data_IF_043322433601
#
_entry.id   IF_043322433601
#
_cell.length_a   1.000
_cell.length_b   1.000
_cell.length_c   1.000
_cell.angle_alpha   90.00
_cell.angle_beta   90.00
_cell.angle_gamma   90.00
#
_symmetry.space_group_name_H-M   'P 1'
#
loop_
_entity.id
_entity.type
_entity.pdbx_description
1 polymer ?
#
# COMPACT_ATOMS: atom_id res chain seq x y z
N UNK A 1 20.15 31.04 -16.22
CA UNK A 1 20.66 30.18 -15.68
C UNK A 1 19.55 29.19 -15.06
N UNK A 2 19.38 27.90 -15.14
CA UNK A 2 18.14 27.29 -14.61
C UNK A 2 18.72 26.88 -13.53
N UNK A 3 17.87 26.99 -12.00
CA UNK A 3 18.72 26.73 -10.98
C UNK A 3 18.61 25.11 -10.94
N UNK A 4 19.88 24.41 -11.19
CA UNK A 4 19.89 22.95 -10.63
C UNK A 4 19.03 22.78 -9.55
N UNK A 5 18.89 23.22 -8.60
CA UNK A 5 18.21 23.28 -7.45
C UNK A 5 17.17 22.78 -7.08
N UNK A 6 16.18 23.51 -7.74
CA UNK A 6 15.04 23.37 -8.15
C UNK A 6 14.50 22.49 -8.56
N UNK A 7 13.48 21.52 -7.93
CA UNK A 7 13.32 20.35 -8.10
C UNK A 7 11.57 19.91 -8.17
N UNK A 8 10.75 19.48 -8.76
CA UNK A 8 9.24 19.18 -8.09
C UNK A 8 9.34 17.61 -7.41
N UNK A 9 8.92 18.24 -6.31
CA UNK A 9 9.42 17.01 -4.86
C UNK A 9 8.18 16.29 -4.60
N UNK A 10 7.69 15.37 -3.79
CA UNK A 10 6.73 14.73 -3.34
C UNK A 10 7.17 13.81 -3.02
N UNK A 11 6.86 13.63 -0.89
CA UNK A 11 6.74 12.07 -0.63
C UNK A 11 5.79 11.23 -1.19
N UNK A 12 6.35 10.04 -1.21
CA UNK A 12 5.09 8.89 -1.69
C UNK A 12 5.88 7.61 -1.00
N UNK A 13 4.66 6.77 -0.53
CA UNK A 13 4.84 4.96 -0.35
C UNK A 13 4.68 4.66 -1.74
N UNK A 14 5.78 3.94 -1.77
CA UNK A 14 6.08 2.59 -2.86
C UNK A 14 4.82 1.96 -2.32
N UNK A 15 3.80 1.49 -3.52
CA UNK A 15 2.80 0.66 -3.36
C UNK A 15 3.01 -0.79 -4.68
N UNK A 16 2.78 -1.72 -3.48
CA UNK A 16 2.63 -3.40 -4.07
C UNK A 16 0.97 -3.61 -3.87
N UNK A 17 0.41 -4.29 -5.29
CA UNK A 17 -0.52 -5.16 -5.51
C UNK A 17 -0.19 -6.29 -6.42
N UNK A 18 -1.26 -6.98 -6.83
CA UNK A 18 -1.36 -7.87 -8.07
C UNK A 18 -1.87 -7.10 -9.21
N UNK A 19 -1.38 -6.21 -10.03
CA UNK A 19 -1.65 -5.52 -10.65
C UNK A 19 -2.03 -6.24 -11.60
N UNK A 20 -3.20 -6.09 -12.53
CA UNK A 20 -3.84 -6.16 -13.49
C UNK A 20 -3.27 -6.47 -14.69
N UNK A 21 -2.90 -7.44 -14.97
CA UNK A 21 -1.63 -7.71 -16.83
C UNK A 21 -2.59 -7.13 -17.63
N UNK A 22 -4.09 -7.42 -17.63
CA UNK A 22 -4.58 -6.28 -19.01
C UNK A 22 -4.82 -4.66 -19.26
N UNK A 23 -3.54 -3.99 -18.05
CA UNK A 23 -3.67 -2.84 -18.34
C UNK A 23 -2.76 -2.54 -19.22
N UNK A 24 -3.38 -1.33 -20.19
CA UNK A 24 -2.26 -1.41 -21.59
C UNK A 24 -1.26 -0.73 -21.13
N UNK A 25 0.01 -1.50 -21.48
CA UNK A 25 1.26 -1.02 -20.93
C UNK A 25 1.43 0.73 -21.67
N UNK A 26 1.21 1.07 -22.82
CA UNK A 26 1.49 2.27 -23.17
C UNK A 26 0.60 3.75 -22.70
N UNK A 27 -0.25 3.10 -22.00
CA UNK A 27 -1.12 4.30 -21.02
C UNK A 27 -1.39 4.46 -19.60
N UNK A 28 -0.71 3.30 -19.06
CA UNK A 28 -0.28 3.35 -17.89
C UNK A 28 0.72 3.44 -17.28
N UNK A 29 0.56 4.05 -16.19
CA UNK A 29 2.16 3.91 -15.30
C UNK A 29 2.24 2.44 -14.87
N UNK A 30 4.01 2.08 -15.55
CA UNK A 30 4.62 0.75 -14.61
C UNK A 30 4.12 0.75 -13.41
N UNK A 31 4.56 -0.64 -12.78
CA UNK A 31 3.91 -1.04 -11.83
C UNK A 31 4.78 -0.20 -10.91
N UNK A 32 5.96 -0.34 -10.61
CA UNK A 32 7.21 0.37 -9.93
C UNK A 32 7.15 1.83 -10.00
N UNK A 33 6.50 2.76 -11.08
CA UNK A 33 6.05 3.73 -10.69
C UNK A 33 4.87 4.33 -10.26
N UNK A 34 4.03 3.28 -9.11
CA UNK A 34 3.03 3.72 -8.84
C UNK A 34 3.27 3.67 -7.02
N UNK A 35 2.71 4.87 -6.89
CA UNK A 35 2.67 5.12 -5.65
C UNK A 35 1.39 5.94 -4.67
N UNK A 36 1.37 6.11 -3.25
CA UNK A 36 0.35 6.78 -2.86
C UNK A 36 1.30 7.86 -2.36
N UNK A 37 0.83 9.00 -2.87
CA UNK A 37 1.57 10.69 -2.61
C UNK A 37 1.29 10.65 -1.54
N UNK A 38 1.86 11.01 -0.71
CA UNK A 38 1.51 11.57 0.80
C UNK A 38 1.43 12.98 1.19
N UNK A 39 2.58 13.91 0.55
CA UNK A 39 2.93 15.52 0.23
C UNK A 39 3.63 15.35 -0.89
N UNK A 40 2.66 17.01 -1.31
CA UNK A 40 3.29 17.54 -2.81
C UNK A 40 3.79 18.96 -2.48
N UNK A 41 5.15 18.88 -2.84
CA UNK A 41 5.69 20.35 -2.37
C UNK A 41 6.13 21.33 -3.83
N UNK A 42 5.40 20.77 -4.85
CA UNK A 42 5.49 21.37 -5.95
C UNK A 42 6.76 21.35 -6.26
N UNK A 43 7.37 22.92 -7.39
CA UNK A 43 8.70 22.97 -7.47
C UNK A 43 9.44 23.75 -6.58
N UNK A 44 9.99 22.97 -5.82
CA UNK A 44 10.89 23.63 -4.27
C UNK A 44 12.61 22.97 -4.66
N UNK A 45 13.16 24.36 -3.76
CA UNK A 45 14.57 23.51 -3.35
C UNK A 45 15.11 22.57 -2.74
N UNK A 46 15.81 21.74 -3.65
CA UNK A 46 15.96 20.08 -2.57
C UNK A 46 17.16 20.32 -1.92
N UNK A 47 18.05 21.08 -1.45
CA UNK A 47 18.69 21.77 -0.45
C UNK A 47 18.11 21.72 0.81
N UNK A 48 17.04 22.76 0.77
CA UNK A 48 15.85 23.06 1.76
C UNK A 48 15.34 21.69 2.19
N UNK A 49 14.61 20.70 1.11
CA UNK A 49 13.92 19.40 1.74
C UNK A 49 15.03 18.76 2.40
N UNK A 50 16.09 18.18 1.95
CA UNK A 50 17.20 17.62 2.15
C UNK A 50 17.90 18.15 3.65
N UNK A 51 18.12 19.35 4.05
CA UNK A 51 17.90 19.67 5.36
C UNK A 51 17.32 19.49 6.04
N UNK A 52 15.86 19.72 6.19
CA UNK A 52 14.93 18.72 7.19
C UNK A 52 14.66 17.45 7.00
N UNK A 53 14.42 16.13 6.18
CA UNK A 53 14.75 15.38 5.71
C UNK A 53 15.23 14.53 7.18
N UNK A 54 16.44 14.84 7.55
CA UNK A 54 17.00 13.84 8.62
C UNK A 54 16.53 14.25 9.68
N UNK A 55 15.55 15.33 10.28
CA UNK A 55 14.69 15.74 11.32
C UNK A 55 12.66 15.49 11.04
N UNK A 56 12.78 14.93 9.96
CA UNK A 56 11.23 14.83 9.95
C UNK A 56 11.22 13.58 10.55
N UNK A 57 9.82 13.74 10.84
CA UNK A 57 9.11 12.26 11.77
C UNK A 57 9.38 11.14 10.73
N UNK A 58 9.95 9.91 11.31
CA UNK A 58 10.05 8.92 10.69
C UNK A 58 8.81 8.03 10.58
N UNK A 59 8.15 7.03 9.95
CA UNK A 59 7.19 6.23 9.93
C UNK A 59 7.36 5.81 11.80
N UNK A 60 5.94 5.32 12.15
CA UNK A 60 6.09 5.18 13.56
C UNK A 60 5.93 3.59 13.72
N UNK A 61 5.70 3.36 12.47
CA UNK A 61 5.36 1.70 12.19
C UNK A 61 6.37 1.09 11.89
N UNK A 62 6.96 -0.26 11.75
CA UNK A 62 8.25 -0.66 11.30
C UNK A 62 7.55 -1.46 10.10
N UNK A 63 6.56 -2.49 10.14
CA UNK A 63 6.15 -2.86 8.91
C UNK A 63 5.35 -1.95 8.31
N UNK A 64 5.42 -2.19 7.04
CA UNK A 64 4.45 -2.06 5.98
C UNK A 64 3.00 -1.89 6.07
N UNK A 65 2.27 -0.88 5.90
CA UNK A 65 0.21 -1.10 6.37
C UNK A 65 0.29 -1.86 5.33
N UNK A 66 -0.79 -2.04 5.54
CA UNK A 66 -2.16 -2.76 4.58
C UNK A 66 -3.14 -2.14 3.86
N UNK A 67 -3.58 -2.61 3.02
CA UNK A 67 -5.10 -1.49 2.38
C UNK A 67 -5.52 -2.29 1.55
N UNK A 68 -6.83 -1.60 0.59
CA UNK A 68 -7.30 -2.44 -0.33
C UNK A 68 -7.88 -0.66 -1.30
N UNK A 69 -7.18 -1.35 -2.39
CA UNK A 69 -8.04 -0.47 -3.42
C UNK A 69 -9.28 -0.80 -3.69
N UNK A 70 -10.32 -0.29 -3.44
CA UNK A 70 -11.49 -0.53 -3.32
C UNK A 70 -12.78 0.11 -4.35
N UNK A 71 -12.54 1.17 -5.24
CA UNK A 71 -12.99 1.97 -6.00
C UNK A 71 -12.39 2.63 -7.06
N UNK A 72 -12.42 2.56 -8.29
CA UNK A 72 -12.16 3.50 -9.05
C UNK A 72 -12.63 4.99 -8.70
N UNK A 73 -11.26 6.42 -8.62
CA UNK A 73 -11.73 7.74 -8.00
C UNK A 73 -11.63 8.40 -9.45
N UNK A 74 -12.51 9.42 -9.06
CA UNK A 74 -12.44 10.78 -9.75
C UNK A 74 -11.93 12.05 -8.88
N UNK A 75 -10.58 12.30 -9.53
CA UNK A 75 -10.22 13.31 -8.35
C UNK A 75 -10.64 14.84 -8.95
N UNK A 76 -10.89 15.76 -7.92
CA UNK A 76 -11.79 16.82 -7.91
C UNK A 76 -10.22 18.03 -8.76
N UNK A 77 -10.55 18.69 -10.04
CA UNK A 77 -9.76 20.01 -10.58
C UNK A 77 -8.58 18.69 -10.98
N UNK A 78 -8.63 17.84 -11.59
CA UNK A 78 -7.90 16.84 -12.18
C UNK A 78 -8.34 16.60 -13.28
N UNK A 79 -7.11 16.24 -14.76
CA UNK A 79 -7.96 15.99 -16.27
C UNK A 79 -9.09 15.10 -16.10
N UNK A 80 -9.92 15.02 -16.71
CA UNK A 80 -11.05 13.77 -16.69
C UNK A 80 -10.52 12.27 -17.02
N UNK A 81 -9.35 12.62 -17.88
CA UNK A 81 -8.39 11.33 -18.51
C UNK A 81 -7.56 10.72 -17.08
N UNK A 82 -7.08 11.00 -15.75
CA UNK A 82 -6.69 10.04 -15.05
C UNK A 82 -7.17 9.06 -14.35
N UNK A 83 -7.23 8.13 -14.51
CA UNK A 83 -6.88 6.76 -13.87
C UNK A 83 -6.96 6.62 -12.70
N UNK A 84 -7.33 6.91 -11.60
CA UNK A 84 -6.85 6.63 -10.19
C UNK A 84 -8.15 5.68 -9.16
N UNK A 85 -7.44 5.12 -8.66
CA UNK A 85 -8.15 4.26 -7.56
C UNK A 85 -8.10 5.06 -5.75
N UNK A 86 -8.97 4.62 -5.27
CA UNK A 86 -9.05 5.00 -4.09
C UNK A 86 -8.18 3.64 -2.62
N UNK A 87 -8.07 4.43 -2.17
CA UNK A 87 -7.17 3.41 -1.31
C UNK A 87 -7.66 3.43 0.34
N UNK A 88 -8.39 2.32 0.32
CA UNK A 88 -8.75 2.41 1.79
C UNK A 88 -7.54 1.48 3.29
N UNK A 89 -7.27 2.03 3.60
CA UNK A 89 -6.70 0.71 5.35
C UNK A 89 -6.98 -0.04 5.82
N UNK A 90 -6.49 -1.00 5.51
CA UNK A 90 -7.09 -2.52 6.05
C UNK A 90 -6.61 -2.63 7.69
N UNK A 91 -7.30 -2.17 8.64
CA UNK A 91 -6.76 -2.15 10.21
C UNK A 91 -6.57 -0.89 10.78
N UNK A 92 -5.67 -0.85 11.11
CA UNK A 92 -4.94 0.51 11.64
C UNK A 92 -5.11 1.22 10.45
N UNK A 93 -5.28 2.92 10.67
CA UNK A 93 -5.25 3.82 10.00
C UNK A 93 -3.72 4.70 9.95
N UNK A 94 -2.68 4.00 9.61
CA UNK A 94 -1.55 4.41 9.80
C UNK A 94 -0.95 5.62 8.87
N UNK A 95 -1.74 5.49 7.58
CA UNK A 95 -1.53 5.96 6.21
C UNK A 95 -1.44 7.69 6.30
N UNK A 96 -2.79 7.36 7.35
CA UNK A 96 -3.42 9.22 7.58
C UNK A 96 -2.77 9.66 8.74
N UNK A 97 -2.41 9.01 9.75
CA UNK A 97 -1.95 9.57 11.02
C UNK A 97 -0.16 9.84 10.64
N UNK A 98 0.29 9.11 9.74
CA UNK A 98 1.64 9.18 9.50
C UNK A 98 1.63 11.00 8.47
N UNK A 99 0.56 10.89 7.49
CA UNK A 99 0.24 11.85 6.68
C UNK A 99 0.24 13.31 7.14
N UNK A 100 -0.95 12.99 8.19
CA UNK A 100 -0.96 13.86 8.67
C UNK A 100 0.47 14.61 9.87
N UNK A 101 1.27 13.77 10.16
CA UNK A 101 2.15 13.76 11.14
C UNK A 101 3.58 14.66 10.36
N UNK A 102 3.70 14.29 8.90
CA UNK A 102 4.66 15.27 8.13
C UNK A 102 4.46 16.37 7.39
N UNK A 103 2.88 16.37 6.93
CA UNK A 103 2.30 17.25 6.85
C UNK A 103 2.56 18.70 7.36
N UNK A 104 2.26 18.51 9.25
CA UNK A 104 2.51 19.48 9.85
C UNK A 104 3.36 20.01 10.42
N UNK A 105 4.54 18.93 10.58
CA UNK A 105 5.82 18.89 10.62
C UNK A 105 6.31 19.67 9.37
N UNK A 106 5.81 19.48 8.09
CA UNK A 106 6.82 20.96 6.72
C UNK A 106 5.97 22.18 7.25
N UNK A 107 4.78 22.69 7.41
CA UNK A 107 3.56 23.28 7.58
C UNK A 107 4.01 24.17 8.55
N UNK A 108 4.66 23.45 9.67
CA UNK A 108 5.62 24.16 10.91
C UNK A 108 7.35 24.75 10.37
N UNK A 109 7.88 24.29 9.44
CA UNK A 109 8.87 24.95 8.49
C UNK A 109 8.17 26.29 7.65
N UNK A 110 7.48 26.21 7.14
CA UNK A 110 6.91 27.44 6.57
C UNK A 110 6.89 27.10 5.17
N UNK A 111 6.84 25.85 4.97
CA UNK A 111 6.09 24.93 2.97
C UNK A 111 5.06 25.21 3.10
N UNK A 112 4.22 25.53 2.17
CA UNK A 112 3.04 26.22 1.48
C UNK A 112 2.21 24.56 1.01
N UNK A 113 2.05 23.90 2.09
CA UNK A 113 1.01 22.70 1.70
C UNK A 113 -0.10 23.42 1.40
N UNK A 114 -0.63 23.15 0.12
CA UNK A 114 -2.06 23.13 -0.62
C UNK A 114 -3.09 22.70 0.51
N UNK A 115 -3.45 23.47 1.26
CA UNK A 115 -5.16 22.75 2.02
C UNK A 115 -5.99 22.00 1.41
N UNK A 116 -5.79 21.52 0.48
CA UNK A 116 -6.91 20.19 -0.15
C UNK A 116 -6.87 19.27 0.65
N UNK A 117 -7.83 18.54 1.37
CA UNK A 117 -8.23 17.42 1.96
C UNK A 117 -7.14 16.44 1.20
N UNK A 118 -6.46 15.59 2.25
CA UNK A 118 -6.04 14.31 1.68
C UNK A 118 -6.59 13.48 1.19
N UNK A 119 -6.47 13.05 0.21
CA UNK A 119 -7.16 11.74 -0.67
C UNK A 119 -6.30 10.85 -0.70
N UNK A 120 -6.30 9.48 -0.42
CA UNK A 120 -5.24 8.39 -0.19
C UNK A 120 -6.10 8.03 -2.06
N UNK A 121 -4.97 7.85 -2.61
CA UNK A 121 -5.29 7.38 -4.25
C UNK A 121 -3.72 6.72 -4.81
N UNK A 122 -4.00 6.30 -5.71
CA UNK A 122 -2.74 5.63 -7.06
C UNK A 122 -3.42 5.92 -7.85
N UNK A 123 -2.34 6.50 -8.78
CA UNK A 123 -2.26 7.25 -10.15
C UNK A 123 -2.05 5.56 -11.07
N UNK A 124 -2.68 5.26 -11.70
CA UNK A 124 -2.48 4.04 -12.54
C UNK A 124 -2.29 4.95 -14.24
N UNK A 125 -2.86 5.83 -14.49
CA UNK A 125 -2.67 5.96 -15.99
C UNK A 125 -3.23 7.29 -16.64
N UNK A 126 -3.33 7.70 -17.78
CA UNK A 126 -3.78 8.75 -18.28
C UNK A 126 -4.54 8.18 -19.36
N UNK A 127 -5.66 7.83 -20.10
CA UNK A 127 -6.77 7.79 -21.24
C UNK A 127 -7.93 7.71 -20.37
N UNK A 128 -9.05 8.91 -21.73
CA UNK A 128 -10.60 7.94 -21.24
C UNK A 128 -10.72 7.00 -22.04
N UNK A 129 -10.16 5.99 -22.79
CA UNK A 129 -10.57 4.89 -23.11
C UNK A 129 -10.27 3.65 -21.96
N UNK A 130 -8.78 4.10 -21.22
CA UNK A 130 -8.69 2.89 -20.24
C UNK A 130 -9.33 3.25 -18.89
N UNK A 131 -10.03 4.40 -18.46
CA UNK A 131 -11.10 4.80 -17.59
C UNK A 131 -12.40 3.93 -18.06
N UNK A 132 -12.94 3.96 -19.26
CA UNK A 132 -13.89 3.03 -19.18
C UNK A 132 -13.78 1.80 -19.12
N UNK A 133 -12.56 1.37 -19.33
CA UNK A 133 -12.16 -0.17 -19.27
C UNK A 133 -11.87 -1.08 -17.99
N UNK A 134 -11.42 0.00 -16.88
CA UNK A 134 -10.68 -0.01 -16.11
C UNK A 134 -12.15 -0.27 -14.79
N UNK A 135 -13.21 0.73 -15.37
CA UNK A 135 -14.29 1.23 -14.39
C UNK A 135 -15.58 -0.41 -14.83
N UNK A 136 -15.27 -0.99 -15.84
CA UNK A 136 -16.34 -1.91 -16.39
C UNK A 136 -15.76 -3.11 -15.72
N UNK A 137 -14.40 -3.24 -15.81
CA UNK A 137 -13.56 -4.57 -14.71
C UNK A 137 -13.28 -4.13 -13.67
N UNK A 138 -13.28 -3.26 -13.12
CA UNK A 138 -13.06 -3.22 -11.34
C UNK A 138 -13.00 -4.14 -10.62
N UNK A 139 -12.19 -4.62 -9.84
CA UNK A 139 -12.13 -5.67 -9.10
C UNK A 139 -11.30 -4.80 -7.66
N UNK A 140 -11.75 -4.80 -6.55
CA UNK A 140 -10.73 -4.65 -5.58
C UNK A 140 -9.52 -5.30 -5.70
N UNK A 141 -8.29 -4.63 -5.29
CA UNK A 141 -7.11 -5.54 -4.93
C UNK A 141 -6.48 -5.11 -3.59
N UNK A 142 -6.10 -6.07 -3.28
CA UNK A 142 -5.01 -5.72 -1.85
C UNK A 142 -3.98 -5.02 -2.48
N UNK A 143 -3.04 -4.52 -1.23
CA UNK A 143 -2.05 -3.44 -1.38
C UNK A 143 -1.34 -3.59 0.33
N UNK A 144 0.47 -3.62 -0.25
CA UNK A 144 0.91 -3.08 0.79
C UNK A 144 2.13 -1.79 0.25
N UNK A 145 2.58 -1.06 1.21
CA UNK A 145 3.53 -0.30 1.01
C UNK A 145 4.82 -0.44 2.07
N UNK A 146 5.92 -0.94 1.01
CA UNK A 146 7.33 -0.83 1.56
C UNK A 146 8.34 -0.41 1.41
N UNK A 147 8.29 0.84 0.97
CA UNK A 147 8.88 2.27 0.76
C UNK A 147 8.52 3.64 0.92
N UNK A 148 8.96 4.35 2.09
CA UNK A 148 9.14 5.92 1.43
C UNK A 148 9.56 6.49 0.83
N UNK A 149 9.58 7.29 0.04
CA UNK A 149 10.93 7.70 -0.56
C UNK A 149 10.09 9.43 -0.99
N UNK A 150 11.47 10.08 -0.98
CA UNK A 150 11.30 11.46 -1.72
C UNK A 150 11.44 11.21 -3.34
N UNK A 151 10.34 11.53 -4.18
CA UNK A 151 10.19 11.17 -5.53
C UNK A 151 10.92 12.47 -5.93
N UNK A 152 11.95 13.05 -6.76
CA UNK A 152 11.87 13.88 -8.15
C UNK A 152 10.61 13.24 -9.25
N UNK A 153 9.96 14.33 -9.74
CA UNK A 153 8.90 14.13 -10.96
C UNK A 153 9.78 15.07 -12.04
N UNK A 154 10.03 14.20 -12.75
CA UNK A 154 10.71 14.50 -14.00
C UNK A 154 9.54 15.05 -15.39
N UNK A 155 9.92 15.22 -16.42
CA UNK A 155 8.93 15.86 -17.68
C UNK A 155 7.86 14.17 -17.74
N UNK A 156 6.56 14.74 -18.20
CA UNK A 156 5.62 13.39 -18.14
C UNK A 156 5.21 13.04 -16.67
N UNK A 157 4.65 11.64 -16.30
CA UNK A 157 4.33 11.29 -15.76
C UNK A 157 5.65 10.12 -14.70
N UNK A 158 6.76 10.39 -14.71
CA UNK A 158 8.19 9.74 -14.08
C UNK A 158 8.56 10.30 -13.43
N UNK A 159 8.53 8.97 -11.77
CA UNK A 159 9.17 9.50 -10.78
C UNK A 159 10.43 8.82 -10.36
N UNK A 160 11.10 9.78 -9.68
CA UNK A 160 12.77 9.28 -9.60
C UNK A 160 13.05 9.20 -7.87
N UNK A 161 13.47 8.06 -7.30
CA UNK A 161 13.43 8.11 -5.80
C UNK A 161 14.97 8.76 -5.70
N UNK A 162 14.70 9.79 -4.70
CA UNK A 162 16.13 10.59 -4.76
C UNK A 162 16.27 10.27 -3.21
N UNK A 163 15.57 10.37 -2.25
CA UNK A 163 15.52 9.46 -0.76
C UNK A 163 14.90 8.53 -0.55
N UNK A 164 15.52 7.43 0.45
CA UNK A 164 14.42 6.21 0.38
C UNK A 164 14.62 5.95 2.06
N UNK A 165 13.21 5.39 2.50
CA UNK A 165 13.18 4.69 4.35
C UNK A 165 12.77 3.43 4.10
N UNK A 166 13.29 2.37 4.58
CA UNK A 166 12.88 1.19 4.11
C UNK A 166 11.74 0.45 5.09
N UNK A 167 10.77 0.00 4.70
CA UNK A 167 9.55 -0.54 5.99
C UNK A 167 9.71 -2.13 5.39
N UNK A 168 9.37 -2.72 6.54
CA UNK A 168 9.69 -4.38 6.37
C UNK A 168 8.46 -4.53 5.89
N UNK A 169 8.29 -5.42 4.64
CA UNK A 169 6.72 -5.82 3.83
C UNK A 169 6.21 -6.80 4.96
N UNK A 170 4.69 -6.59 4.95
CA UNK A 170 4.03 -7.39 5.87
C UNK A 170 3.89 -8.50 5.37
N UNK A 171 4.12 -8.96 4.41
CA UNK A 171 4.59 -10.30 4.08
C UNK A 171 5.40 -10.74 2.77
N UNK A 172 6.18 -11.84 2.87
CA UNK A 172 6.49 -12.45 1.63
C UNK A 172 6.55 -13.35 1.47
N UNK A 173 6.03 -13.98 0.24
CA UNK A 173 6.01 -15.84 0.18
C UNK A 173 7.47 -16.37 -0.81
N UNK A 174 7.98 -16.96 0.19
CA UNK A 174 9.12 -17.79 0.02
C UNK A 174 9.45 -18.76 -1.50
N UNK A 175 8.33 -19.53 -0.69
CA UNK A 175 8.03 -20.80 -1.88
C UNK A 175 6.71 -20.60 -2.23
N UNK A 176 6.20 -21.61 -3.25
CA UNK A 176 4.38 -21.64 -3.44
C UNK A 176 3.61 -21.99 -2.23
N UNK A 177 2.90 -21.55 -1.50
CA UNK A 177 2.01 -21.47 -0.30
C UNK A 177 3.13 -21.04 1.04
N UNK A 178 4.04 -20.65 0.97
CA UNK A 178 4.97 -20.26 2.23
C UNK A 178 5.15 -18.50 2.88
N UNK A 179 4.51 -18.34 3.38
CA UNK A 179 4.62 -17.00 3.29
C UNK A 179 5.65 -16.77 5.09
N UNK A 180 6.01 -15.93 4.91
CA UNK A 180 6.67 -15.04 6.20
C UNK A 180 5.75 -13.91 6.33
N UNK A 181 5.42 -13.84 7.21
CA UNK A 181 4.39 -12.85 7.91
C UNK A 181 5.14 -11.99 8.31
N UNK A 182 5.28 -10.90 8.64
CA UNK A 182 5.71 -9.67 9.66
C UNK A 182 5.20 -8.60 10.43
N UNK A 183 4.71 -8.71 11.60
CA UNK A 183 3.63 -7.47 12.59
C UNK A 183 4.14 -6.81 13.85
N UNK A 184 3.84 -6.50 14.23
CA UNK A 184 4.44 -5.65 15.66
C UNK A 184 3.06 -6.58 16.70
N UNK A 185 2.24 -7.08 15.97
CA UNK A 185 1.38 -7.13 17.01
C UNK A 185 0.59 -8.82 16.26
N UNK A 186 -0.01 -10.00 16.99
CA UNK A 186 -0.75 -11.03 16.61
C UNK A 186 -1.92 -10.37 15.42
N UNK A 187 -2.44 -9.16 15.85
CA UNK A 187 -3.52 -8.69 15.08
C UNK A 187 -3.22 -8.27 13.81
N UNK A 188 -1.63 -7.40 13.96
CA UNK A 188 -1.21 -7.20 12.71
C UNK A 188 -0.48 -8.58 11.58
N UNK A 189 -0.15 -9.62 12.27
CA UNK A 189 0.10 -10.39 11.70
C UNK A 189 -1.11 -11.02 11.09
N UNK A 190 -2.28 -11.46 11.74
CA UNK A 190 -3.52 -12.07 11.12
C UNK A 190 -4.09 -10.96 10.13
N UNK A 191 -4.17 -9.47 10.30
CA UNK A 191 -4.45 -9.09 9.11
C UNK A 191 -3.72 -8.89 8.03
N UNK A 192 -2.32 -9.05 8.22
CA UNK A 192 -1.63 -9.01 7.13
C UNK A 192 -1.41 -10.39 6.54
N UNK A 193 -2.15 -11.66 7.19
CA UNK A 193 -2.20 -12.99 6.35
C UNK A 193 -3.37 -13.08 5.57
N UNK A 194 -4.60 -12.25 5.94
CA UNK A 194 -5.61 -11.83 5.18
C UNK A 194 -5.13 -11.39 3.64
N UNK A 195 -4.28 -10.32 3.79
CA UNK A 195 -4.11 -9.36 2.15
C UNK A 195 -3.13 -10.51 1.63
N UNK A 196 -2.28 -11.42 2.70
CA UNK A 196 -1.04 -12.13 1.85
C UNK A 196 -1.90 -13.27 1.00
N UNK A 197 -3.10 -13.94 1.70
CA UNK A 197 -4.11 -14.81 0.64
C UNK A 197 -4.71 -14.00 -0.76
N UNK A 198 -5.21 -12.73 -0.28
CA UNK A 198 -5.83 -12.20 -0.85
C UNK A 198 -4.81 -11.84 -1.91
N UNK A 199 -3.90 -11.47 -2.42
CA UNK A 199 -2.63 -10.94 -3.03
C UNK A 199 -2.61 -11.97 -4.27
N UNK A 200 -2.53 -13.55 -3.78
CA UNK A 200 -2.88 -14.28 -4.56
C UNK A 200 -4.20 -14.61 -5.34
N UNK A 201 -4.97 -14.57 -4.77
CA UNK A 201 -6.56 -14.82 -5.10
C UNK A 201 -7.41 -13.15 -4.32
N UNK A 202 -7.36 -12.28 -4.96
CA UNK A 202 -8.38 -11.01 -4.78
C UNK A 202 -9.85 -10.98 -4.50
N UNK A 203 -10.29 -11.91 -5.37
CA UNK A 203 -11.81 -12.40 -4.95
C UNK A 203 -11.91 -12.57 -3.65
N UNK A 204 -10.87 -12.98 -2.69
CA UNK A 204 -11.23 -13.13 -1.16
C UNK A 204 -11.54 -11.57 -0.80
N UNK A 205 -11.16 -10.59 -0.78
CA UNK A 205 -11.65 -9.35 -0.58
C UNK A 205 -12.90 -9.29 0.16
N UNK A 206 -14.04 -9.84 -0.47
CA UNK A 206 -15.31 -9.46 -0.03
C UNK A 206 -15.43 -10.17 1.02
N UNK A 207 -14.46 -11.53 1.44
CA UNK A 207 -14.44 -11.76 2.98
C UNK A 207 -13.97 -12.17 4.14
N UNK A 208 -12.84 -10.81 3.68
CA UNK A 208 -12.39 -10.43 4.39
C UNK A 208 -12.83 -9.52 5.63
N UNK A 209 -12.00 -10.19 7.33
CA UNK A 209 -12.36 -9.20 7.91
C UNK A 209 -11.23 -8.48 9.16
N UNK A 210 -11.80 -7.31 8.55
CA UNK A 210 -10.51 -6.20 9.75
C UNK A 210 -10.96 -6.37 11.33
N UNK A 211 -12.42 -6.19 11.52
CA UNK A 211 -13.05 -5.98 12.71
C UNK A 211 -12.38 -7.03 13.57
N UNK A 212 -12.11 -8.65 13.27
CA UNK A 212 -12.23 -9.57 13.75
C UNK A 212 -10.78 -9.58 15.04
N UNK A 213 -11.09 -9.55 15.67
CA UNK A 213 -9.66 -8.94 16.74
C UNK A 213 -9.34 -10.27 17.56
N UNK A 214 -7.84 -10.54 17.00
CA UNK A 214 -7.17 -12.19 17.52
C UNK A 214 -6.72 -11.78 18.85
N UNK A 215 -6.99 -12.86 19.74
CA UNK A 215 -5.58 -12.78 21.33
C UNK A 215 -4.75 -13.62 20.51
N UNK A 216 -4.40 -14.42 20.15
CA UNK A 216 -3.35 -15.51 19.73
C UNK A 216 -3.30 -15.98 18.02
N UNK A 217 -2.35 -16.30 17.49
CA UNK A 217 -2.52 -16.90 16.25
C UNK A 217 -3.07 -18.52 16.12
N UNK A 218 -3.30 -18.93 16.75
CA UNK A 218 -4.65 -19.97 16.77
C UNK A 218 -5.43 -19.41 16.54
N UNK A 219 -6.33 -18.81 17.14
CA UNK A 219 -7.49 -17.90 17.04
C UNK A 219 -7.68 -17.41 15.45
N UNK A 220 -6.55 -16.83 15.06
CA UNK A 220 -6.63 -15.89 13.57
C UNK A 220 -6.45 -17.75 12.81
N UNK A 221 -5.82 -18.38 13.16
CA UNK A 221 -5.50 -19.77 11.86
C UNK A 221 -7.16 -20.29 11.84
N UNK A 222 -7.89 -20.42 12.97
CA UNK A 222 -9.27 -20.92 12.72
C UNK A 222 -10.51 -19.86 12.35
N UNK A 223 -10.04 -18.29 12.94
CA UNK A 223 -11.03 -17.55 11.59
C UNK A 223 -10.26 -17.65 10.43
N UNK A 224 -9.24 -17.51 9.70
CA UNK A 224 -8.83 -17.29 8.70
C UNK A 224 -9.35 -18.65 7.60
N UNK A 225 -9.13 -19.81 8.44
CA UNK A 225 -9.89 -20.98 8.00
C UNK A 225 -11.67 -21.30 7.63
N UNK A 226 -11.98 -20.27 8.70
CA UNK A 226 -13.56 -19.93 8.13
C UNK A 226 -13.51 -19.36 7.02
N UNK A 227 -13.04 -17.99 6.87
CA UNK A 227 -13.24 -17.33 5.63
C UNK A 227 -13.19 -17.70 4.72
N UNK A 228 -11.88 -18.80 4.24
CA UNK A 228 -11.30 -19.37 3.32
C UNK A 228 -12.19 -20.38 2.88
N UNK A 229 -13.33 -20.90 4.03
CA UNK A 229 -14.25 -22.00 3.30
C UNK A 229 -15.45 -21.35 3.19
N UNK A 230 -16.07 -19.98 3.61
CA UNK A 230 -17.03 -18.93 3.53
C UNK A 230 -16.09 -19.07 1.61
N UNK A 231 -15.36 -18.55 1.07
CA UNK A 231 -15.18 -18.21 -0.17
C UNK A 231 -15.12 -18.86 -0.67
N UNK A 232 -14.90 -20.26 -0.59
CA UNK A 232 -14.76 -21.60 -1.34
C UNK A 232 -16.18 -21.97 -1.88
N UNK A 233 -17.29 -22.05 -0.81
CA UNK A 233 -18.30 -22.18 -1.42
C UNK A 233 -18.95 -21.37 -2.10
N UNK A 234 -18.76 -19.54 -1.67
CA UNK A 234 -19.12 -18.97 -2.38
C UNK A 234 -18.79 -19.00 -4.12
N UNK A 235 -17.47 -19.04 -4.12
CA UNK A 235 -16.64 -18.58 -5.73
C UNK A 235 -15.71 -19.90 -6.16
N UNK A 236 -15.88 -20.97 -4.98
CA UNK A 236 -14.38 -21.55 -5.21
C UNK A 236 -13.19 -21.24 -5.20
N UNK A 237 -12.83 -20.77 -4.71
CA UNK A 237 -11.33 -20.61 -4.32
C UNK A 237 -10.50 -21.54 -4.40
N UNK A 238 -9.06 -21.88 -4.98
CA UNK A 238 -8.27 -22.63 -4.80
C UNK A 238 -7.68 -22.94 -3.64
N UNK A 239 -8.01 -22.40 -2.78
CA UNK A 239 -6.97 -22.33 -1.13
C UNK A 239 -7.99 -23.08 -0.31
N UNK A 240 -7.36 -24.32 0.46
CA UNK A 240 -8.31 -25.31 1.30
C UNK A 240 -7.54 -25.32 2.28
N UNK A 241 -6.89 -24.43 2.66
CA UNK A 241 -6.20 -24.73 3.81
C UNK A 241 -4.83 -23.49 4.27
N UNK A 242 -5.17 -22.58 5.47
CA UNK A 242 -4.03 -22.15 6.06
C UNK A 242 -3.47 -21.80 7.28
N UNK A 243 -2.51 -22.55 7.53
CA UNK A 243 -1.74 -22.61 8.83
C UNK A 243 -0.78 -21.80 9.51
N UNK A 244 -1.27 -21.28 10.95
CA UNK A 244 -0.14 -20.96 11.39
C UNK A 244 0.53 -22.27 12.29
N UNK A 245 2.11 -21.80 12.31
CA UNK A 245 2.67 -22.78 13.03
C UNK A 245 2.65 -22.27 14.60
N UNK A 246 2.72 -22.88 15.56
CA UNK A 246 3.07 -22.69 16.87
C UNK A 246 4.31 -21.78 17.67
N UNK A 247 5.25 -21.90 16.23
CA UNK A 247 6.34 -20.90 16.70
C UNK A 247 6.58 -19.98 15.97
N UNK A 248 6.93 -18.97 15.69
CA UNK A 248 7.79 -17.88 15.44
C UNK A 248 8.80 -17.22 15.84
N UNK A 249 9.01 -16.49 15.45
CA UNK A 249 10.29 -15.07 15.54
C UNK A 249 9.66 -14.18 16.40
N UNK A 250 10.30 -13.60 17.70
CA UNK A 250 10.23 -12.11 18.12
C UNK A 250 11.39 -11.50 18.72
N UNK A 251 11.87 -10.74 18.04
CA UNK A 251 12.89 -9.31 18.39
C UNK A 251 12.49 -7.98 18.27
N UNK A 252 12.70 -7.48 19.58
CA UNK A 252 12.47 -5.69 19.57
C UNK A 252 11.32 -5.73 19.41
N UNK A 253 10.26 -6.20 19.67
CA UNK A 253 8.87 -6.11 19.57
C UNK A 253 8.02 -5.95 18.47
N UNK A 254 9.10 -6.92 17.31
CA UNK A 254 8.90 -7.14 15.92
C UNK A 254 8.38 -9.36 15.93
N UNK A 255 7.25 -9.05 15.17
CA UNK A 255 7.03 -10.22 15.47
C UNK A 255 7.33 -10.96 13.73
N UNK A 256 7.62 -12.10 13.88
CA UNK A 256 7.90 -13.03 12.29
C UNK A 256 7.65 -14.68 12.40
N UNK A 257 6.11 -14.48 11.50
CA UNK A 257 5.51 -15.94 11.65
C UNK A 257 5.50 -16.45 10.71
N UNK A 258 5.55 -17.89 10.18
CA UNK A 258 5.54 -18.31 9.15
C UNK A 258 3.79 -18.49 8.78
N UNK A 259 3.39 -18.29 7.01
CA UNK A 259 1.80 -18.99 7.48
C UNK A 259 2.17 -20.27 5.87
N UNK A 260 1.86 -21.43 6.16
CA UNK A 260 1.56 -22.18 5.31
C UNK A 260 0.12 -22.76 4.52
N UNK A 261 0.04 -22.43 3.21
CA UNK A 261 -1.47 -22.29 2.60
C UNK A 261 -1.37 -23.26 1.46
N UNK A 262 -2.39 -24.48 1.93
CA UNK A 262 -2.62 -25.64 0.87
C UNK A 262 -3.66 -24.92 -0.43
N UNK A 263 -3.23 -25.25 -1.42
CA UNK A 263 -3.84 -24.98 -2.68
C UNK A 263 -4.49 -26.33 -3.41
N UNK A 264 -5.59 -26.56 -4.15
CA UNK A 264 -6.23 -27.03 -4.97
C UNK A 264 -5.21 -27.50 -6.31
#
# INVERSE_FOLDING_TARGET
MTDQDTKRLLFGFEVHAPWPEMLPDEKTLKAKRRHLTLLFFGNTSYKKIHEHIRYMPKPFFRVGPIAIADSPLRLPNRSPDILTWHVEAFGENFIDEYQRLIHDYFEEKGYDLEGKKFIKHITLGKSASLIKEAKKNFQPLPLYFSTLHLYEKHQGDHYEPIWTYDLLPPFEEKKKGHFILNGESFQQLFLNAQIALAFKYPALIPFLDQSYEVRNLHDGGIRLTTLINQAYRAIKVPITKAIFPDRGHEEKGLLSWDLFVEYE
#
